data_IF_127411120812
#
_entry.id   IF_127411120812
#
_cell.length_a   1.000
_cell.length_b   1.000
_cell.length_c   1.000
_cell.angle_alpha   90.00
_cell.angle_beta   90.00
_cell.angle_gamma   90.00
#
_symmetry.space_group_name_H-M   'P 1'
#
loop_
_entity.id
_entity.type
_entity.pdbx_description
1 polymer ?
#
# COMPACT_ATOMS: atom_id res chain seq x y z
N UNK A 1 19.97 -6.87 9.82
CA UNK A 1 19.51 -6.83 10.97
C UNK A 1 18.17 -5.85 10.76
N UNK A 2 16.85 -6.40 10.60
CA UNK A 2 15.59 -5.69 10.42
C UNK A 2 14.78 -4.76 11.26
N UNK A 3 14.27 -3.67 10.91
CA UNK A 3 13.93 -2.65 11.90
C UNK A 3 12.56 -1.91 10.92
N UNK A 4 11.47 -2.53 10.65
CA UNK A 4 10.62 -1.06 10.63
C UNK A 4 9.94 -0.77 11.90
N UNK A 5 9.89 0.82 12.63
CA UNK A 5 9.23 1.45 13.05
C UNK A 5 8.76 2.34 11.99
N UNK A 6 7.52 3.00 11.61
CA UNK A 6 7.31 3.98 10.88
C UNK A 6 6.24 3.78 10.14
N UNK A 7 4.87 3.71 10.45
CA UNK A 7 3.15 3.62 10.05
C UNK A 7 3.18 3.19 8.31
N UNK A 8 2.51 2.17 8.29
CA UNK A 8 2.31 1.52 6.56
C UNK A 8 2.26 2.61 5.12
N UNK A 9 2.89 3.11 4.97
CA UNK A 9 3.33 3.39 3.46
C UNK A 9 2.62 2.47 2.66
N UNK A 10 3.57 1.30 3.01
CA UNK A 10 3.27 0.24 2.18
C UNK A 10 2.39 -1.12 3.20
N UNK A 11 1.50 -1.44 3.17
CA UNK A 11 0.72 -2.20 3.78
C UNK A 11 1.60 -4.00 3.61
N UNK A 12 2.29 -4.14 4.56
CA UNK A 12 3.19 -5.70 4.69
C UNK A 12 2.36 -6.63 3.91
N UNK A 13 2.79 -7.29 3.29
CA UNK A 13 2.01 -8.18 2.29
C UNK A 13 2.57 -9.80 3.22
N UNK A 14 1.78 -9.95 4.07
CA UNK A 14 2.01 -11.00 5.01
C UNK A 14 2.29 -12.78 4.33
N UNK A 15 3.51 -13.14 4.51
CA UNK A 15 3.33 -14.44 3.87
C UNK A 15 3.91 -15.78 4.98
N UNK A 16 3.46 -16.99 5.52
CA UNK A 16 3.78 -17.73 6.28
C UNK A 16 4.16 -19.26 5.91
N UNK A 17 4.78 -20.31 6.96
CA UNK A 17 4.55 -21.73 6.07
C UNK A 17 3.30 -21.82 7.02
N UNK A 18 2.26 -22.45 5.92
CA UNK A 18 0.81 -22.87 6.47
C UNK A 18 1.11 -24.22 6.81
N UNK A 19 0.39 -24.30 8.29
CA UNK A 19 0.18 -25.75 8.40
C UNK A 19 -1.32 -25.70 7.84
N UNK A 20 -1.78 -27.45 7.42
CA UNK A 20 -2.94 -27.91 6.75
C UNK A 20 -3.17 -29.38 7.20
N UNK A 21 -3.73 -29.85 6.29
CA UNK A 21 -4.44 -31.05 6.17
C UNK A 21 -5.85 -31.24 5.76
N UNK A 22 -6.52 -32.53 5.59
CA UNK A 22 -7.68 -32.68 4.93
C UNK A 22 -8.73 -33.85 5.63
N UNK A 23 -9.59 -33.45 5.72
CA UNK A 23 -10.74 -34.05 6.31
C UNK A 23 -10.69 -35.57 6.71
N UNK A 24 -10.51 -36.05 7.52
CA UNK A 24 -10.02 -37.90 7.75
C UNK A 24 -8.70 -38.08 8.60
N UNK A 25 -7.71 -37.49 7.46
CA UNK A 25 -6.21 -37.59 8.07
C UNK A 25 -5.99 -36.49 9.64
N UNK A 26 -5.42 -37.56 10.17
CA UNK A 26 -4.46 -36.99 11.24
C UNK A 26 -3.58 -36.46 10.87
N UNK A 27 -2.59 -36.60 10.01
CA UNK A 27 -1.36 -35.87 9.17
C UNK A 27 -1.22 -34.25 9.19
N UNK A 28 -0.84 -33.30 9.76
CA UNK A 28 -0.89 -31.98 9.42
C UNK A 28 0.42 -32.02 8.82
N UNK A 29 0.29 -31.26 7.47
CA UNK A 29 1.13 -30.96 6.58
C UNK A 29 1.86 -29.71 6.89
N UNK A 30 2.91 -29.26 6.13
CA UNK A 30 3.65 -27.83 5.84
C UNK A 30 3.65 -27.40 4.62
N UNK A 31 3.75 -26.19 4.30
CA UNK A 31 4.14 -25.78 2.78
C UNK A 31 5.56 -25.75 3.10
N UNK A 32 6.13 -25.54 2.09
CA UNK A 32 7.35 -26.04 2.05
C UNK A 32 8.10 -24.96 1.85
N UNK A 33 7.52 -23.62 2.02
CA UNK A 33 8.00 -22.14 1.60
C UNK A 33 6.95 -21.24 1.77
N UNK A 34 7.65 -20.03 2.82
CA UNK A 34 6.35 -19.28 2.73
C UNK A 34 5.26 -18.17 2.15
N UNK A 35 4.23 -18.14 2.49
CA UNK A 35 2.93 -17.73 1.62
C UNK A 35 2.20 -17.03 1.73
N UNK A 36 1.90 -15.87 0.92
CA UNK A 36 0.45 -15.19 1.72
C UNK A 36 -0.64 -16.25 1.25
N UNK A 37 -2.10 -15.51 2.44
CA UNK A 37 -3.43 -16.10 2.13
C UNK A 37 -3.47 -16.78 0.58
N UNK A 38 -3.66 -15.96 -0.02
CA UNK A 38 -3.89 -16.19 -1.84
C UNK A 38 -3.00 -16.96 -2.50
N UNK A 39 -2.10 -16.73 -2.16
CA UNK A 39 -0.54 -17.77 -2.57
C UNK A 39 -1.02 -19.39 -2.28
N UNK A 40 -1.41 -19.46 -1.08
CA UNK A 40 -1.59 -20.90 -0.30
C UNK A 40 -3.12 -21.27 -1.03
N UNK A 41 -3.82 -20.12 -0.75
CA UNK A 41 -5.41 -20.85 -1.60
C UNK A 41 -5.04 -21.36 -3.58
N UNK A 42 -4.08 -20.52 -3.89
CA UNK A 42 -4.23 -20.92 -5.26
C UNK A 42 -3.29 -22.32 -5.33
N UNK A 43 -2.77 -22.42 -4.33
CA UNK A 43 -1.37 -23.80 -4.49
C UNK A 43 -2.45 -24.98 -3.98
N UNK A 44 -2.85 -24.88 -3.17
CA UNK A 44 -3.97 -25.79 -2.31
C UNK A 44 -5.33 -26.29 -3.70
N UNK A 45 -5.45 -24.68 -4.50
CA UNK A 45 -6.57 -25.35 -5.37
C UNK A 45 -6.08 -26.75 -6.53
N UNK A 46 -4.41 -26.46 -6.51
CA UNK A 46 -4.53 -27.66 -7.55
C UNK A 46 -4.01 -29.07 -6.95
N UNK A 47 -4.70 -29.35 -5.69
CA UNK A 47 -4.67 -30.85 -4.66
C UNK A 47 -6.38 -31.44 -5.05
N UNK A 48 -6.95 -32.15 -5.41
CA UNK A 48 -8.15 -32.69 -5.58
C UNK A 48 -8.89 -33.01 -4.52
N UNK A 49 -7.85 -33.41 -3.71
CA UNK A 49 -8.62 -33.14 -1.92
C UNK A 49 -8.92 -32.00 -1.37
N UNK A 50 -8.58 -30.74 -1.53
CA UNK A 50 -8.42 -29.59 -1.85
C UNK A 50 -10.02 -29.34 -1.20
N UNK A 51 -11.57 -30.00 -1.89
CA UNK A 51 -12.29 -30.11 -1.21
C UNK A 51 -12.92 -30.37 0.09
N UNK A 52 -11.86 -31.10 0.70
CA UNK A 52 -11.77 -31.64 2.25
C UNK A 52 -10.69 -30.99 2.68
N UNK A 53 -10.56 -30.06 2.39
CA UNK A 53 -9.54 -28.75 3.41
C UNK A 53 -10.27 -28.73 4.77
N UNK A 54 -9.17 -29.04 5.66
CA UNK A 54 -9.63 -28.97 6.90
C UNK A 54 -9.17 -27.36 7.66
N UNK A 55 -9.27 -26.99 8.38
CA UNK A 55 -9.38 -25.97 9.18
C UNK A 55 -7.40 -25.84 8.89
N UNK A 56 -7.09 -24.73 8.51
CA UNK A 56 -5.36 -24.27 8.06
C UNK A 56 -4.80 -22.94 8.71
N UNK A 57 -3.80 -22.95 9.56
CA UNK A 57 -3.32 -21.70 10.30
C UNK A 57 -1.66 -21.45 10.04
N UNK A 58 -1.58 -20.33 9.79
CA UNK A 58 -0.35 -19.47 9.35
C UNK A 58 0.27 -20.23 10.84
N UNK A 59 1.87 -20.26 10.17
CA UNK A 59 3.06 -20.56 11.43
C UNK A 59 3.44 -19.12 11.91
N UNK A 60 2.72 -18.18 13.05
CA UNK A 60 3.58 -16.42 12.79
C UNK A 60 4.60 -16.47 13.06
N UNK A 61 5.32 -17.49 13.60
CA UNK A 61 7.07 -17.45 13.67
C UNK A 61 8.13 -17.27 12.45
N UNK A 62 7.37 -17.99 11.21
CA UNK A 62 7.94 -17.95 10.23
C UNK A 62 7.75 -16.45 8.76
N UNK A 63 6.62 -16.09 10.16
CA UNK A 63 6.26 -14.30 9.08
C UNK A 63 7.41 -14.05 7.85
N UNK A 64 7.13 -13.34 6.95
CA UNK A 64 8.05 -12.73 6.10
C UNK A 64 6.88 -11.90 5.03
N UNK A 65 7.67 -10.66 5.09
CA UNK A 65 7.10 -9.08 4.29
C UNK A 65 7.41 -10.21 2.70
N UNK A 66 5.94 -10.40 1.80
CA UNK A 66 6.39 -10.89 0.06
C UNK A 66 6.66 -9.55 -0.26
N UNK A 67 6.58 -8.21 0.04
CA UNK A 67 6.79 -7.05 -0.66
C UNK A 67 8.23 -6.56 -0.56
N UNK A 68 8.73 -7.85 0.23
CA UNK A 68 10.64 -7.69 0.50
C UNK A 68 10.86 -8.68 -0.43
N UNK A 69 10.40 -10.04 -0.02
CA UNK A 69 11.05 -11.32 -0.47
C UNK A 69 10.16 -11.76 -1.67
N UNK A 70 10.23 -11.32 -2.58
CA UNK A 70 9.01 -12.00 -3.80
C UNK A 70 9.32 -13.50 -4.28
N UNK A 71 8.06 -13.99 -4.41
CA UNK A 71 7.92 -15.38 -4.73
C UNK A 71 8.58 -15.67 -6.07
N UNK A 72 9.48 -16.29 -5.65
CA UNK A 72 10.43 -16.70 -6.94
C UNK A 72 10.85 -18.48 -7.35
N UNK A 73 9.17 -19.24 -6.48
CA UNK A 73 9.76 -20.21 -6.76
C UNK A 73 8.91 -20.44 -8.16
N UNK A 74 9.28 -21.46 -8.95
CA UNK A 74 8.42 -21.32 -10.72
C UNK A 74 7.26 -22.31 -10.14
N UNK A 75 7.18 -23.11 -9.37
CA UNK A 75 5.51 -23.61 -9.11
C UNK A 75 4.51 -22.63 -9.22
N UNK A 76 4.48 -21.48 -8.45
CA UNK A 76 3.38 -20.16 -8.53
C UNK A 76 3.76 -19.37 -9.51
N UNK A 77 2.74 -20.12 -10.54
CA UNK A 77 2.73 -18.53 -11.45
C UNK A 77 1.70 -17.71 -11.59
N UNK A 78 1.76 -16.81 -10.42
CA UNK A 78 1.13 -15.85 -9.69
C UNK A 78 1.88 -14.51 -10.42
N UNK A 79 1.09 -13.21 -10.93
CA UNK A 79 1.21 -11.93 -10.76
C UNK A 79 1.61 -11.62 -9.44
N UNK A 80 2.30 -11.09 -9.27
CA UNK A 80 2.75 -10.22 -8.12
C UNK A 80 1.89 -9.69 -7.66
N UNK A 81 0.97 -9.47 -6.90
CA UNK A 81 0.34 -8.07 -6.31
C UNK A 81 0.93 -6.83 -6.30
N UNK A 82 0.40 -5.77 -6.85
CA UNK A 82 0.70 -4.53 -6.58
C UNK A 82 0.56 -4.22 -5.58
N UNK A 83 1.40 -3.81 -4.38
CA UNK A 83 1.23 -3.21 -3.24
C UNK A 83 0.56 -2.04 -2.88
N UNK A 84 -0.71 -2.76 -1.99
CA UNK A 84 -1.41 -1.30 -1.59
C UNK A 84 -1.09 -0.30 -1.09
N UNK A 85 -0.85 0.79 -2.15
CA UNK A 85 -0.21 2.13 -1.31
C UNK A 85 -1.00 3.30 -0.85
N UNK A 86 -0.65 3.38 0.20
CA UNK A 86 -1.58 4.73 0.64
C UNK A 86 -0.37 5.80 0.46
N UNK A 87 -0.70 6.92 0.96
CA UNK A 87 -0.08 8.38 0.83
C UNK A 87 1.20 8.29 2.11
N UNK A 88 2.36 8.33 1.89
CA UNK A 88 3.30 8.53 2.88
C UNK A 88 2.63 9.60 3.81
N UNK A 89 2.99 9.49 4.97
CA UNK A 89 3.25 11.00 5.51
C UNK A 89 4.64 11.73 5.49
N UNK A 90 4.89 13.03 6.07
CA UNK A 90 6.02 13.48 5.95
C UNK A 90 6.73 12.59 7.22
N UNK A 91 6.66 12.25 8.16
CA UNK A 91 7.22 11.20 9.10
C UNK A 91 7.86 10.13 8.38
N UNK A 92 7.14 9.45 7.74
CA UNK A 92 7.04 8.43 6.95
C UNK A 92 8.09 8.63 6.07
N UNK A 93 8.21 9.48 5.04
CA UNK A 93 8.98 9.77 4.13
C UNK A 93 10.06 10.28 5.00
N UNK A 94 10.35 10.64 6.12
CA UNK A 94 11.82 11.05 6.87
C UNK A 94 12.29 9.62 7.24
N UNK A 95 11.66 9.46 7.62
CA UNK A 95 12.45 7.37 7.79
C UNK A 95 12.70 6.43 6.69
N UNK A 96 11.50 6.73 5.96
CA UNK A 96 12.55 5.77 4.40
C UNK A 96 13.93 6.52 3.85
N UNK A 97 13.62 8.08 3.96
CA UNK A 97 15.29 8.73 3.60
C UNK A 97 16.20 8.02 4.37
N UNK A 98 16.07 8.25 5.72
CA UNK A 98 17.37 7.36 6.74
C UNK A 98 17.02 6.13 6.32
N UNK A 99 16.52 5.13 5.95
CA UNK A 99 17.02 3.53 6.03
C UNK A 99 17.13 3.72 4.15
N UNK A 100 16.41 3.76 3.64
CA UNK A 100 17.14 3.89 2.14
C UNK A 100 18.34 4.86 1.41
N UNK A 101 19.38 4.26 1.36
CA UNK A 101 20.29 4.89 0.68
C UNK A 101 20.07 4.74 -1.14
N UNK A 102 19.78 4.09 -1.56
CA UNK A 102 19.47 4.36 -2.85
C UNK A 102 18.67 5.60 -3.67
N UNK A 103 19.19 5.63 -4.62
CA UNK A 103 18.88 6.96 -5.39
C UNK A 103 17.91 7.36 -5.73
N UNK A 104 17.29 6.21 -6.50
CA UNK A 104 16.18 6.56 -7.10
C UNK A 104 14.90 6.39 -5.91
N UNK A 105 14.75 5.40 -5.08
CA UNK A 105 14.24 5.96 -3.76
C UNK A 105 13.97 7.55 -3.30
N UNK A 106 15.25 7.99 -3.43
CA UNK A 106 15.48 9.45 -2.84
C UNK A 106 14.57 9.98 -3.56
N UNK A 107 15.09 10.22 -4.77
CA UNK A 107 14.34 10.74 -5.88
C UNK A 107 12.80 10.93 -5.87
N UNK A 108 12.44 10.04 -5.63
CA UNK A 108 11.01 9.33 -5.47
C UNK A 108 10.08 10.25 -4.15
N UNK A 109 10.93 9.98 -3.43
CA UNK A 109 10.69 10.94 -1.84
C UNK A 109 11.00 12.36 -2.27
N UNK A 110 11.66 13.08 -3.18
CA UNK A 110 12.02 14.45 -3.36
C UNK A 110 10.51 14.66 -4.24
N UNK A 111 10.54 13.77 -5.05
CA UNK A 111 9.57 14.14 -5.95
C UNK A 111 7.83 14.28 -5.25
N UNK A 112 7.63 13.76 -4.55
CA UNK A 112 6.55 13.26 -3.47
C UNK A 112 6.15 14.66 -3.16
N UNK A 113 7.34 15.47 -2.35
CA UNK A 113 7.47 16.73 -1.43
C UNK A 113 7.27 17.49 -2.61
N UNK A 114 8.02 17.77 -3.59
CA UNK A 114 7.83 19.06 -4.44
C UNK A 114 6.31 18.70 -5.10
N UNK A 115 5.64 17.33 -5.19
CA UNK A 115 4.42 17.56 -5.58
C UNK A 115 3.51 18.31 -4.79
N UNK A 116 3.30 18.17 -2.77
CA UNK A 116 2.86 18.23 -1.81
C UNK A 116 2.77 19.86 -2.27
N UNK A 117 4.08 20.59 -2.40
CA UNK A 117 4.04 22.04 -2.04
C UNK A 117 3.67 22.64 -3.29
N UNK A 118 3.48 21.71 -4.50
CA UNK A 118 2.88 22.35 -6.11
C UNK A 118 1.02 22.54 -5.22
N UNK A 119 0.66 21.26 -4.58
CA UNK A 119 -0.53 21.10 -4.38
C UNK A 119 -0.66 22.54 -3.28
N UNK A 120 0.24 22.88 -2.14
CA UNK A 120 -0.03 24.03 -1.63
C UNK A 120 -0.02 25.22 -2.44
N UNK A 121 0.62 25.23 -3.24
CA UNK A 121 0.82 26.72 -3.74
C UNK A 121 -0.66 27.29 -4.64
N UNK A 122 -1.04 25.68 -5.10
CA UNK A 122 -2.74 25.94 -5.82
C UNK A 122 -3.36 26.13 -4.98
N UNK A 123 -3.49 25.84 -3.83
CA UNK A 123 -4.86 25.98 -2.54
C UNK A 123 -4.26 27.71 -2.19
N UNK A 124 -3.38 27.99 -2.04
CA UNK A 124 -2.82 29.46 -1.62
C UNK A 124 -3.26 30.69 -2.80
N UNK A 125 -2.83 29.91 -3.97
CA UNK A 125 -3.57 31.17 -5.28
C UNK A 125 -4.66 30.91 -5.41
N UNK A 126 -5.64 29.93 -5.16
CA UNK A 126 -7.39 29.83 -5.23
C UNK A 126 -7.52 30.84 -4.00
N UNK A 127 -6.94 30.84 -2.92
CA UNK A 127 -7.21 31.61 -1.57
C UNK A 127 -7.31 32.75 -1.96
N UNK A 128 -5.83 33.39 -2.41
CA UNK A 128 -5.91 34.55 -2.98
C UNK A 128 -6.61 35.20 -3.98
N UNK A 129 -7.15 34.20 -5.14
CA UNK A 129 -7.82 34.96 -5.87
C UNK A 129 -9.28 34.78 -5.41
N UNK A 130 -9.80 33.89 -4.22
CA UNK A 130 -10.76 34.07 -4.05
C UNK A 130 -11.39 35.40 -3.54
N UNK A 131 -10.41 35.96 -2.17
CA UNK A 131 -10.37 37.29 -1.94
C UNK A 131 -10.40 38.44 -2.55
N UNK A 132 -9.43 38.27 -3.77
CA UNK A 132 -9.02 39.48 -4.34
C UNK A 132 -9.33 40.04 -5.76
N UNK A 133 -10.07 38.76 -6.66
CA UNK A 133 -10.45 38.91 -7.43
C UNK A 133 -11.97 39.59 -7.69
N UNK A 134 -12.59 40.15 -8.20
CA UNK A 134 -14.39 40.56 -7.57
C UNK A 134 -14.75 40.10 -9.01
N UNK A 135 -14.78 40.06 -10.21
CA UNK A 135 -15.29 39.08 -11.14
C UNK A 135 -15.25 37.63 -11.33
N UNK A 136 -15.02 36.80 -11.07
CA UNK A 136 -14.69 35.14 -11.18
C UNK A 136 -15.43 34.81 -12.46
N UNK A 137 -16.83 35.41 -13.10
CA UNK A 137 -17.27 34.47 -13.83
C UNK A 137 -17.79 32.98 -13.93
N UNK A 138 -18.12 32.51 -14.47
CA UNK A 138 -18.99 31.15 -14.64
C UNK A 138 -18.04 29.96 -14.01
N UNK A 139 -17.53 30.24 -13.23
CA UNK A 139 -16.12 28.97 -12.74
C UNK A 139 -16.46 29.59 -11.10
N UNK A 140 -16.51 30.25 -10.66
CA UNK A 140 -17.18 30.81 -9.65
C UNK A 140 -18.32 30.70 -8.76
N UNK A 141 -18.56 31.04 -7.19
CA UNK A 141 -19.92 30.75 -6.34
C UNK A 141 -19.56 29.38 -5.85
N UNK A 142 -20.49 29.62 -4.96
CA UNK A 142 -20.76 28.23 -3.80
C UNK A 142 -21.10 26.61 -4.90
N UNK A 143 -21.30 27.18 -6.09
CA UNK A 143 -21.57 25.61 -7.22
C UNK A 143 -20.70 25.56 -7.92
N UNK A 144 -19.85 26.28 -8.39
CA UNK A 144 -18.96 26.80 -9.62
C UNK A 144 -17.89 25.48 -9.35
N UNK A 145 -17.46 25.59 -10.61
CA UNK A 145 -16.99 24.09 -11.03
C UNK A 145 -14.75 24.77 -9.79
N UNK A 146 -14.29 25.32 -10.10
CA UNK A 146 -13.25 25.95 -9.36
C UNK A 146 -13.58 25.10 -8.41
N UNK A 147 -14.85 25.95 -7.50
CA UNK A 147 -15.36 25.76 -6.12
C UNK A 147 -14.97 23.77 -5.83
N UNK A 148 -15.40 23.04 -6.43
CA UNK A 148 -15.64 21.83 -6.40
C UNK A 148 -14.36 21.30 -6.36
N UNK A 149 -13.51 21.50 -7.85
CA UNK A 149 -11.88 21.48 -7.93
C UNK A 149 -11.19 21.66 -6.57
N UNK A 150 -11.67 22.68 -5.69
CA UNK A 150 -10.64 23.08 -4.48
C UNK A 150 -11.23 22.13 -3.57
N UNK A 151 -12.49 21.05 -3.36
CA UNK A 151 -12.59 20.47 -2.40
C UNK A 151 -12.44 19.31 -3.06
N UNK A 152 -11.95 18.84 -4.01
CA UNK A 152 -11.22 17.79 -4.51
C UNK A 152 -9.54 17.74 -4.02
N UNK A 153 -9.26 18.86 -4.44
CA UNK A 153 -7.63 19.03 -3.78
C UNK A 153 -7.76 19.04 -2.82
N UNK A 154 -8.12 20.05 -1.55
CA UNK A 154 -8.51 19.25 -0.48
C UNK A 154 -8.65 18.35 0.42
N UNK A 155 -9.33 17.13 -0.66
CA UNK A 155 -9.64 15.81 -0.23
C UNK A 155 -7.94 15.04 -0.10
N UNK A 156 -7.83 15.59 -1.71
CA UNK A 156 -6.73 14.94 -1.65
C UNK A 156 -5.12 15.14 -0.80
N UNK A 157 -5.26 16.31 -0.57
CA UNK A 157 -4.57 16.86 0.74
C UNK A 157 -4.48 16.21 2.02
N UNK A 158 -5.62 16.38 2.82
CA UNK A 158 -5.77 15.22 3.45
C UNK A 158 -5.34 13.95 3.19
N UNK A 159 -6.05 13.05 1.97
CA UNK A 159 -5.08 12.13 1.86
C UNK A 159 -3.80 11.68 1.68
N UNK A 160 -3.38 13.09 1.61
CA UNK A 160 -1.76 13.04 1.62
C UNK A 160 -1.12 13.73 3.00
N UNK A 161 -1.97 13.46 4.07
CA UNK A 161 -1.87 13.73 5.79
C UNK A 161 -0.86 15.31 5.76
N UNK A 162 -1.55 16.30 4.81
CA UNK A 162 -0.86 17.50 4.78
C UNK A 162 -1.45 18.76 5.61
N UNK A 163 -3.19 18.71 5.74
CA UNK A 163 -3.53 19.18 6.54
C UNK A 163 -5.08 18.02 7.19
#
# INVERSE_FOLDING_TARGET
MFLYSGGDVIKPQWAYIWEYGFQGEKIRLRTPIELTKREFECWIENDERSVFLAPCHPIEATRIDRNRVPLTDPRFKMKAAMPEFDAPTDVELRNLWREYTDLQVRWLILEIRALRKSLERIEEWYVYTDKNVANKGDLAGAQGQLYRLMHLLREEMRRAGMR
#
